data_IF_404865976294
#
_entry.id   IF_404865976294
#
_cell.length_a   1.000
_cell.length_b   1.000
_cell.length_c   1.000
_cell.angle_alpha   90.00
_cell.angle_beta   90.00
_cell.angle_gamma   90.00
#
_symmetry.space_group_name_H-M   'P 1'
#
loop_
_entity.id
_entity.type
_entity.pdbx_description
1 polymer ?
#
# COMPACT_ATOMS: atom_id res chain seq x y z
N UNK A 1 -45.30 -9.04 27.80
CA UNK A 1 -44.51 -7.78 27.42
C UNK A 1 -43.09 -8.05 27.74
N UNK A 2 -42.77 -9.52 26.63
CA UNK A 2 -41.12 -9.89 26.67
C UNK A 2 -40.72 -8.78 25.34
N UNK A 3 -39.97 -7.64 25.76
CA UNK A 3 -39.15 -6.99 24.74
C UNK A 3 -37.85 -7.54 24.39
N UNK A 4 -37.69 -8.23 22.98
CA UNK A 4 -37.38 -8.54 21.79
C UNK A 4 -35.54 -7.45 22.12
N UNK A 5 -34.74 -6.69 23.25
CA UNK A 5 -34.10 -6.30 22.85
C UNK A 5 -32.76 -6.52 22.52
N UNK A 6 -32.72 -7.83 21.62
CA UNK A 6 -31.39 -8.33 21.54
C UNK A 6 -30.36 -8.14 20.25
N UNK A 7 -31.13 -6.92 19.54
CA UNK A 7 -30.39 -6.30 18.22
C UNK A 7 -29.37 -5.25 18.47
N UNK A 8 -29.81 -4.82 20.10
CA UNK A 8 -29.47 -2.85 19.51
C UNK A 8 -27.88 -2.71 20.49
N UNK A 9 -26.88 -2.47 19.31
CA UNK A 9 -26.13 -1.97 19.99
C UNK A 9 -24.55 -2.88 19.53
N UNK A 10 -24.29 -3.97 19.73
CA UNK A 10 -23.07 -4.94 18.83
C UNK A 10 -22.57 -4.57 17.71
N UNK A 11 -22.33 -3.65 17.29
CA UNK A 11 -21.21 -3.69 16.42
C UNK A 11 -20.47 -4.00 16.45
N UNK A 12 -20.70 -5.35 15.37
CA UNK A 12 -19.30 -6.23 15.51
C UNK A 12 -18.01 -5.91 14.36
N UNK A 13 -17.06 -4.86 15.31
CA UNK A 13 -16.58 -4.82 14.61
C UNK A 13 -15.43 -5.94 14.28
N UNK A 14 -15.69 -6.87 13.18
CA UNK A 14 -14.60 -7.97 12.79
C UNK A 14 -13.46 -7.31 13.33
N UNK A 15 -12.17 -7.78 14.09
CA UNK A 15 -10.93 -7.87 14.54
C UNK A 15 -10.46 -7.60 12.98
N UNK A 16 -10.38 -8.46 12.43
CA UNK A 16 -9.48 -8.02 10.72
C UNK A 16 -10.08 -6.65 9.79
N UNK A 17 -11.61 -6.18 10.13
CA UNK A 17 -11.59 -4.89 9.30
C UNK A 17 -11.01 -3.87 10.59
N UNK A 18 -10.53 -3.97 11.93
CA UNK A 18 -10.25 -3.36 12.78
C UNK A 18 -8.64 -2.82 12.27
N UNK A 19 -7.82 -4.15 12.24
CA UNK A 19 -6.55 -4.38 11.53
C UNK A 19 -6.50 -3.53 10.00
N UNK A 20 -7.20 -3.34 9.48
CA UNK A 20 -7.35 -2.86 8.09
C UNK A 20 -7.56 -1.41 8.16
N UNK A 21 -8.45 -0.94 8.81
CA UNK A 21 -8.40 0.76 9.17
C UNK A 21 -7.13 0.81 9.84
N UNK A 22 -6.19 0.11 10.09
CA UNK A 22 -4.98 0.98 10.52
C UNK A 22 -3.46 1.02 9.70
N UNK A 23 -3.60 0.29 8.23
CA UNK A 23 -2.92 0.20 7.84
C UNK A 23 -2.71 1.06 7.04
N UNK A 24 -1.56 1.53 6.30
CA UNK A 24 -1.24 2.89 5.97
C UNK A 24 -0.63 2.86 4.59
N UNK A 25 -0.82 3.19 3.57
CA UNK A 25 0.14 3.52 2.03
C UNK A 25 1.00 2.99 2.34
N UNK A 26 2.21 4.10 3.79
CA UNK A 26 3.58 3.70 4.01
C UNK A 26 3.75 2.04 4.43
N UNK A 27 3.38 1.30 4.75
CA UNK A 27 3.20 -0.55 4.75
C UNK A 27 3.08 -1.27 3.87
N UNK A 28 2.61 -0.09 2.59
CA UNK A 28 2.28 -1.15 1.43
C UNK A 28 3.73 -1.81 0.89
N UNK A 29 3.61 -2.41 0.00
CA UNK A 29 4.82 -3.00 -0.57
C UNK A 29 4.71 -2.57 -2.23
N UNK A 30 3.66 -1.82 -2.39
CA UNK A 30 3.52 -0.86 -3.91
C UNK A 30 3.70 0.43 -3.83
N UNK A 31 3.83 1.19 -2.43
CA UNK A 31 4.40 2.61 -2.10
C UNK A 31 5.74 2.80 -2.68
N UNK A 32 6.23 3.00 -2.97
CA UNK A 32 7.52 3.32 -4.03
C UNK A 32 8.05 4.79 -3.76
N UNK A 33 9.61 4.95 -3.59
CA UNK A 33 10.10 6.40 -3.85
C UNK A 33 10.57 6.25 -5.07
N UNK A 34 9.52 7.23 -6.59
CA UNK A 34 10.08 7.47 -7.68
C UNK A 34 11.25 8.42 -7.48
N UNK A 35 11.90 8.12 -7.94
CA UNK A 35 13.18 8.72 -8.47
C UNK A 35 13.24 9.36 -9.82
N UNK A 36 12.98 10.78 -9.83
CA UNK A 36 13.05 11.75 -11.00
C UNK A 36 14.64 12.40 -11.30
N UNK A 37 14.72 12.89 -11.99
CA UNK A 37 16.21 14.17 -12.26
C UNK A 37 16.45 14.76 -10.87
N UNK A 38 15.48 15.38 -10.79
CA UNK A 38 15.45 16.56 -9.48
C UNK A 38 15.18 16.11 -8.41
N UNK A 39 13.96 15.51 -8.50
CA UNK A 39 12.96 15.44 -7.16
C UNK A 39 12.97 14.05 -6.87
N UNK A 40 12.48 13.33 -5.73
CA UNK A 40 11.99 11.96 -5.29
C UNK A 40 10.75 12.16 -4.84
N UNK A 41 9.75 11.62 -5.30
CA UNK A 41 8.07 11.21 -4.73
C UNK A 41 7.90 10.14 -4.49
N UNK A 42 6.68 9.93 -3.61
CA UNK A 42 5.83 8.77 -2.90
C UNK A 42 5.26 8.27 -4.29
N UNK A 43 5.41 7.31 -4.87
CA UNK A 43 4.46 6.74 -6.01
C UNK A 43 3.77 5.23 -5.71
N UNK A 44 2.29 5.10 -6.16
CA UNK A 44 1.61 3.97 -5.87
C UNK A 44 1.98 3.11 -7.22
N UNK A 45 2.81 1.84 -7.49
CA UNK A 45 2.65 0.89 -8.76
C UNK A 45 1.70 -0.04 -8.79
N UNK A 46 0.58 0.13 -7.36
CA UNK A 46 -0.35 -1.20 -7.54
C UNK A 46 -1.20 -1.45 -9.19
N UNK A 47 -1.36 -0.42 -9.56
CA UNK A 47 -2.07 -0.18 -11.05
C UNK A 47 -1.56 -0.16 -12.10
N UNK A 48 -0.03 -0.27 -12.03
CA UNK A 48 1.06 -0.40 -13.28
C UNK A 48 1.56 -2.27 -13.59
N UNK A 49 1.14 -2.36 -14.50
CA UNK A 49 0.53 -3.96 -15.16
C UNK A 49 2.31 -4.94 -14.72
N UNK A 50 3.21 -4.56 -14.74
CA UNK A 50 4.46 -4.91 -14.48
C UNK A 50 4.47 -5.47 -13.23
N UNK A 51 4.37 -4.44 -12.28
CA UNK A 51 4.49 -4.18 -10.69
C UNK A 51 3.54 -5.19 -10.27
N UNK A 52 2.33 -5.22 -10.43
CA UNK A 52 0.83 -6.27 -10.11
C UNK A 52 1.45 -8.17 -10.28
N UNK A 53 2.16 -8.21 -11.12
CA UNK A 53 2.38 -9.62 -11.27
C UNK A 53 2.51 -10.36 -9.79
N UNK A 54 2.16 -11.50 -9.91
CA UNK A 54 2.57 -12.29 -8.80
C UNK A 54 3.97 -12.70 -8.76
N UNK A 55 4.55 -12.70 -7.53
CA UNK A 55 6.14 -12.75 -7.68
C UNK A 55 7.02 -11.75 -7.55
N UNK A 56 6.56 -10.57 -8.67
CA UNK A 56 7.70 -9.57 -8.95
C UNK A 56 8.21 -8.96 -7.53
N UNK A 57 9.14 -8.64 -7.26
CA UNK A 57 9.66 -7.80 -6.17
C UNK A 57 9.55 -6.34 -6.79
N UNK A 58 8.91 -5.78 -5.83
CA UNK A 58 8.86 -4.43 -5.97
C UNK A 58 9.83 -3.66 -5.00
N UNK A 59 11.13 -3.03 -5.69
CA UNK A 59 12.29 -2.45 -4.84
C UNK A 59 11.64 -1.24 -4.19
N UNK A 60 12.12 -0.12 -3.17
CA UNK A 60 11.45 0.38 -2.05
C UNK A 60 11.83 1.98 -3.06
N UNK A 61 12.70 1.81 -4.01
CA UNK A 61 12.68 3.42 -4.82
C UNK A 61 12.55 2.70 -6.33
N UNK A 62 12.16 3.19 -7.27
CA UNK A 62 12.72 2.82 -8.66
C UNK A 62 12.91 4.55 -9.35
N UNK A 63 13.48 4.41 -10.53
CA UNK A 63 13.56 5.12 -11.27
C UNK A 63 12.97 5.72 -12.10
N UNK A 64 11.78 7.15 -12.32
CA UNK A 64 11.17 7.51 -13.26
C UNK A 64 11.13 6.96 -14.56
N UNK A 65 12.57 6.92 -14.78
CA UNK A 65 12.52 6.85 -16.57
C UNK A 65 12.50 4.57 -16.56
N UNK A 66 12.22 3.93 -15.45
CA UNK A 66 11.79 2.69 -15.79
C UNK A 66 10.75 2.81 -15.28
N UNK A 67 9.84 3.97 -15.03
CA UNK A 67 8.23 3.71 -14.90
C UNK A 67 7.72 4.43 -16.18
N UNK A 68 8.13 5.08 -16.56
CA UNK A 68 8.07 5.58 -18.30
C UNK A 68 8.29 4.51 -19.48
N UNK A 69 9.39 3.64 -19.25
CA UNK A 69 9.58 2.77 -19.93
C UNK A 69 8.13 1.31 -19.91
N UNK A 70 8.11 1.16 -18.74
CA UNK A 70 6.62 -0.23 -18.60
C UNK A 70 5.21 0.70 -18.59
N UNK A 71 4.87 1.39 -18.18
CA UNK A 71 3.62 2.58 -18.23
C UNK A 71 3.33 3.94 -18.45
N UNK A 72 4.60 3.78 -19.55
CA UNK A 72 4.54 5.35 -20.16
C UNK A 72 4.63 6.13 -19.31
N UNK A 73 4.81 7.67 -19.64
CA UNK A 73 4.27 9.12 -19.42
C UNK A 73 3.23 8.77 -18.38
N UNK A 74 1.85 8.48 -18.76
CA UNK A 74 0.67 8.35 -18.06
C UNK A 74 0.46 7.53 -16.72
N UNK A 75 1.56 6.61 -17.37
CA UNK A 75 1.16 5.56 -15.88
C UNK A 75 1.96 5.93 -14.74
N UNK A 76 3.36 6.81 -15.03
CA UNK A 76 3.91 7.71 -13.86
C UNK A 76 3.18 8.90 -13.21
N UNK A 77 2.61 9.48 -14.00
CA UNK A 77 1.47 10.19 -13.41
C UNK A 77 0.52 9.84 -12.57
N UNK A 78 -0.07 8.89 -13.03
CA UNK A 78 -1.05 7.79 -11.79
C UNK A 78 -0.44 7.58 -10.64
N UNK A 79 1.02 6.84 -11.38
CA UNK A 79 1.57 6.71 -9.46
C UNK A 79 1.67 7.72 -8.83
N UNK A 80 2.49 8.70 -9.13
CA UNK A 80 2.90 9.56 -8.31
C UNK A 80 1.35 10.29 -7.71
N UNK A 81 0.48 10.12 -8.31
CA UNK A 81 -0.61 11.16 -7.98
C UNK A 81 -1.46 10.07 -6.24
N UNK A 82 -1.02 9.02 -6.41
CA UNK A 82 -1.58 8.20 -5.56
C UNK A 82 -0.63 7.76 -4.34
N UNK A 83 0.41 8.44 -4.50
CA UNK A 83 1.80 8.30 -3.83
C UNK A 83 1.18 9.21 -2.10
N UNK A 84 0.86 8.61 -1.16
CA UNK A 84 0.64 9.57 -0.10
C UNK A 84 1.18 8.82 0.60
N UNK A 85 2.15 8.22 2.11
CA UNK A 85 2.68 7.38 2.86
C UNK A 85 1.73 6.98 4.29
N UNK A 86 1.36 8.41 4.44
CA UNK A 86 0.08 8.93 5.43
C UNK A 86 -1.62 8.92 5.00
N UNK A 87 -1.58 8.11 3.79
CA UNK A 87 -2.94 7.50 3.63
C UNK A 87 -3.63 6.06 3.90
N UNK A 88 -4.54 6.02 4.14
CA UNK A 88 -4.95 4.93 4.55
C UNK A 88 -4.86 4.09 3.60
N UNK A 89 -4.45 2.55 3.24
CA UNK A 89 -4.10 1.51 2.73
C UNK A 89 -5.55 1.80 2.00
N UNK A 90 -5.41 1.17 0.82
CA UNK A 90 -6.68 0.82 -0.71
C UNK A 90 -6.63 -0.10 -0.48
N UNK A 91 -7.57 -0.54 -0.99
CA UNK A 91 -8.18 -2.28 -1.01
C UNK A 91 -7.14 -2.66 -2.20
N UNK A 92 -6.21 -2.78 -2.74
CA UNK A 92 -4.89 -3.56 -3.32
C UNK A 92 -4.01 -3.56 -2.62
N UNK A 93 -4.01 -3.31 -0.88
CA UNK A 93 -2.91 -3.28 -0.05
C UNK A 93 -2.38 -4.54 0.21
N UNK A 94 -1.29 -4.90 0.27
CA UNK A 94 -0.06 -6.10 0.09
C UNK A 94 0.48 -5.45 1.47
N UNK A 95 1.10 -6.12 2.71
CA UNK A 95 1.96 -5.87 3.10
C UNK A 95 3.04 -5.89 2.64
N UNK A 96 4.37 -4.84 3.20
CA UNK A 96 5.74 -4.97 2.96
C UNK A 96 6.40 -6.59 3.47
N UNK A 97 6.88 -7.45 2.85
CA UNK A 97 7.10 -8.34 3.55
C UNK A 97 8.84 -7.09 4.04
N UNK A 98 8.38 -7.13 5.37
CA UNK A 98 9.79 -6.43 6.60
C UNK A 98 10.61 -7.84 6.78
N UNK A 99 11.34 -8.07 5.86
CA UNK A 99 12.75 -8.77 6.65
C UNK A 99 12.39 -8.80 8.12
N UNK A 100 11.91 -9.98 8.79
CA UNK A 100 11.89 -10.40 10.06
C UNK A 100 13.12 -10.08 10.47
N UNK A 101 14.35 -8.68 10.84
CA UNK A 101 14.97 -8.59 11.31
C UNK A 101 15.32 -9.75 12.68
N UNK A 102 16.30 -10.79 12.86
CA UNK A 102 15.82 -11.80 13.58
C UNK A 102 16.40 -10.12 14.79
N UNK A 103 15.76 -10.29 15.96
CA UNK A 103 16.29 -9.68 17.09
C UNK A 103 17.24 -10.34 18.21
N UNK A 104 18.31 -10.24 17.46
CA UNK A 104 19.69 -11.22 18.64
C UNK A 104 19.42 -10.49 19.50
N UNK A 105 19.14 -11.56 21.08
CA UNK A 105 19.30 -10.58 21.94
C UNK A 105 20.46 -11.00 22.15
N UNK A 106 21.27 -9.45 22.94
CA UNK A 106 22.28 -9.23 23.56
C UNK A 106 22.90 -9.79 24.86
#
# INVERSE_FOLDING_TARGET
MRGNSLWEGHRIVLPELRERAAKRCADCRFLVKIQGREEARWGCVAGLPEYGAPGKLIPESLHAVEVIRVAGRDGLLRAVSRGDPDAQACGVFLPRFRKLVPSVPG
#
